data_IF_900725035814
#
_entry.id   IF_900725035814
#
_cell.length_a   1.000
_cell.length_b   1.000
_cell.length_c   1.000
_cell.angle_alpha   90.00
_cell.angle_beta   90.00
_cell.angle_gamma   90.00
#
_symmetry.space_group_name_H-M   'P 1'
#
loop_
_entity.id
_entity.type
_entity.pdbx_description
1 polymer ?
#
# COMPACT_ATOMS: atom_id res chain seq x y z
N UNK A 1 9.04 -43.81 35.84
CA UNK A 1 9.39 -43.62 35.15
C UNK A 1 9.23 -42.39 34.07
N UNK A 2 9.54 -41.36 34.21
CA UNK A 2 8.86 -39.93 33.99
C UNK A 2 9.19 -40.01 32.21
N UNK A 3 8.34 -39.56 31.27
CA UNK A 3 8.77 -38.95 30.27
C UNK A 3 7.00 -38.19 29.54
N UNK A 4 6.79 -36.96 30.17
CA UNK A 4 5.95 -35.90 29.96
C UNK A 4 6.45 -34.76 29.22
N UNK A 5 6.83 -34.89 27.94
CA UNK A 5 7.31 -34.11 26.76
C UNK A 5 6.78 -32.84 26.95
N UNK A 6 7.38 -32.23 27.48
CA UNK A 6 6.87 -30.75 27.60
C UNK A 6 6.80 -30.00 25.97
N UNK A 7 5.50 -29.63 25.45
CA UNK A 7 5.92 -29.03 24.61
C UNK A 7 6.17 -27.32 24.28
N UNK A 8 7.00 -26.90 23.63
CA UNK A 8 7.66 -25.60 23.72
C UNK A 8 5.87 -24.62 23.51
N UNK A 9 5.44 -24.22 25.04
CA UNK A 9 4.38 -22.99 24.92
C UNK A 9 4.88 -21.87 23.66
N UNK A 10 4.14 -22.26 22.43
CA UNK A 10 4.17 -20.86 21.54
C UNK A 10 4.12 -19.55 22.61
N UNK A 11 4.85 -18.80 23.36
CA UNK A 11 4.53 -17.54 23.58
C UNK A 11 4.09 -16.77 22.19
N UNK A 12 2.84 -16.16 22.72
CA UNK A 12 2.35 -15.24 21.90
C UNK A 12 2.94 -14.45 21.24
N UNK A 13 3.89 -14.37 20.13
CA UNK A 13 4.55 -12.95 20.52
C UNK A 13 3.93 -11.58 20.20
N UNK A 14 3.94 -10.69 21.25
CA UNK A 14 3.41 -9.80 21.56
C UNK A 14 2.98 -8.85 19.95
N UNK A 15 2.34 -8.74 19.23
CA UNK A 15 2.57 -7.99 17.89
C UNK A 15 2.33 -5.95 18.74
N UNK A 16 3.74 -5.42 18.66
CA UNK A 16 3.50 -3.95 19.00
C UNK A 16 2.50 -3.19 18.25
N UNK A 17 2.05 -2.32 18.63
CA UNK A 17 0.98 -1.50 18.04
C UNK A 17 2.00 0.01 18.74
N UNK A 18 2.06 0.83 17.67
CA UNK A 18 3.27 1.95 17.37
C UNK A 18 2.34 2.72 17.20
N UNK A 19 2.24 4.37 17.37
CA UNK A 19 1.50 5.51 17.58
C UNK A 19 2.68 6.57 16.66
N UNK A 20 2.65 7.06 15.90
CA UNK A 20 3.96 7.70 15.31
C UNK A 20 2.60 9.36 15.29
N UNK A 21 2.74 10.45 16.17
CA UNK A 21 2.06 11.59 16.20
C UNK A 21 3.55 12.44 15.09
N UNK A 22 2.39 13.14 14.67
CA UNK A 22 3.11 14.54 13.39
C UNK A 22 4.72 15.14 13.95
N UNK A 23 4.94 15.47 15.69
CA UNK A 23 5.92 15.61 16.21
C UNK A 23 7.14 14.99 16.09
N UNK A 24 6.65 13.81 16.08
CA UNK A 24 7.99 12.46 15.90
C UNK A 24 8.75 12.75 14.78
N UNK A 25 10.03 12.24 15.19
CA UNK A 25 11.19 12.37 14.00
C UNK A 25 10.64 11.34 12.97
N UNK A 26 10.16 10.00 13.07
CA UNK A 26 10.08 9.16 12.24
C UNK A 26 8.57 9.41 11.58
N UNK A 27 8.19 10.43 11.72
CA UNK A 27 6.56 10.67 11.46
C UNK A 27 6.99 10.90 10.24
N UNK A 28 6.69 10.38 8.37
CA UNK A 28 6.56 10.59 7.79
C UNK A 28 6.53 12.22 7.33
N UNK A 29 7.65 13.06 6.67
CA UNK A 29 6.93 14.81 5.72
C UNK A 29 6.43 14.77 4.83
N UNK A 30 6.67 13.58 3.94
CA UNK A 30 5.87 13.58 2.80
C UNK A 30 4.13 14.10 2.90
N UNK A 31 3.80 13.51 3.81
CA UNK A 31 2.41 13.40 4.84
C UNK A 31 2.22 15.54 4.15
N UNK A 32 2.98 15.87 5.37
CA UNK A 32 2.62 17.52 5.44
C UNK A 32 2.71 17.95 4.22
N UNK A 33 3.70 17.87 2.71
CA UNK A 33 4.24 18.44 2.07
C UNK A 33 3.22 17.99 1.06
N UNK A 34 2.51 16.80 1.17
CA UNK A 34 1.03 16.41 0.40
C UNK A 34 -0.35 16.72 0.62
N UNK A 35 -0.29 16.28 1.93
CA UNK A 35 -1.87 17.02 1.96
C UNK A 35 -2.00 17.78 2.81
N UNK A 36 -0.87 18.39 3.37
CA UNK A 36 -0.66 20.04 4.56
C UNK A 36 -1.75 19.83 5.46
N UNK A 37 -2.91 20.46 5.77
CA UNK A 37 -3.60 20.58 6.89
C UNK A 37 -4.35 19.24 7.39
N UNK A 38 -4.51 18.40 5.58
CA UNK A 38 -5.60 17.01 5.84
C UNK A 38 -3.96 16.11 6.40
N UNK A 39 -2.90 16.38 6.25
CA UNK A 39 -1.99 15.40 6.96
C UNK A 39 -2.33 14.73 8.60
N UNK A 40 -2.86 13.39 8.18
CA UNK A 40 -2.95 12.64 9.76
C UNK A 40 -2.40 13.21 10.91
N UNK A 41 -3.06 13.52 12.15
CA UNK A 41 -2.05 13.47 12.96
C UNK A 41 -1.56 12.75 13.56
N UNK A 42 -1.92 11.33 13.72
CA UNK A 42 -0.96 10.27 14.08
C UNK A 42 -1.60 9.40 12.91
N UNK A 43 -0.33 8.57 12.68
CA UNK A 43 -0.60 7.07 12.19
C UNK A 43 -0.39 5.78 12.98
N UNK A 44 -1.03 5.17 13.25
CA UNK A 44 -1.09 3.81 14.07
C UNK A 44 -0.37 2.81 12.73
N UNK A 45 0.38 2.21 13.73
CA UNK A 45 1.14 0.92 12.76
C UNK A 45 1.46 -0.34 13.53
N UNK A 46 1.72 -1.47 13.27
CA UNK A 46 2.44 -3.16 13.71
C UNK A 46 3.35 -3.54 12.61
N UNK A 47 4.30 -3.63 13.07
CA UNK A 47 5.64 -3.86 12.52
C UNK A 47 6.56 -3.15 12.39
N UNK A 48 7.57 -3.33 11.08
CA UNK A 48 8.66 -2.80 11.23
C UNK A 48 8.44 -1.10 10.39
N UNK A 49 8.63 -0.34 11.23
CA UNK A 49 8.89 1.30 10.87
C UNK A 49 9.56 1.89 10.20
N UNK A 50 10.63 0.97 9.99
CA UNK A 50 11.57 1.61 8.82
C UNK A 50 11.47 1.30 7.60
N UNK A 51 10.11 1.13 7.03
CA UNK A 51 10.03 0.25 5.94
C UNK A 51 8.79 1.79 5.41
N UNK A 52 8.80 2.78 6.35
CA UNK A 52 7.94 3.98 6.06
C UNK A 52 9.41 5.52 4.99
N UNK A 53 10.51 4.65 5.35
CA UNK A 53 11.77 5.24 4.37
C UNK A 53 11.94 4.47 3.64
N UNK A 54 11.22 3.51 2.68
CA UNK A 54 11.75 2.84 1.79
C UNK A 54 10.81 3.73 0.19
N UNK A 55 11.72 3.87 -0.85
CA UNK A 55 11.15 4.26 -1.87
C UNK A 55 10.07 3.18 -2.99
N UNK A 56 8.53 3.06 -1.75
CA UNK A 56 7.80 1.86 -2.21
C UNK A 56 6.71 2.59 -3.36
N UNK A 57 6.74 1.61 -4.03
CA UNK A 57 5.66 1.82 -5.31
C UNK A 57 4.00 1.73 -4.77
N UNK A 58 3.02 2.72 -4.88
CA UNK A 58 1.52 1.99 -4.50
C UNK A 58 0.92 1.79 -5.66
N UNK A 59 0.09 0.56 -5.48
CA UNK A 59 -0.76 -0.09 -6.33
C UNK A 59 -1.89 0.49 -5.92
N UNK A 60 -2.73 0.96 -7.41
CA UNK A 60 -4.23 1.30 -6.85
C UNK A 60 -5.07 0.54 -8.45
N UNK A 61 -6.45 0.28 -7.94
CA UNK A 61 -7.18 -0.08 -8.91
C UNK A 61 -8.72 0.51 -8.51
N UNK A 62 -9.53 0.50 -10.20
CA UNK A 62 -10.90 0.75 -9.66
C UNK A 62 -11.22 -0.37 -9.31
N UNK A 63 -12.73 -0.64 -8.51
CA UNK A 63 -13.19 -1.81 -8.34
C UNK A 63 -13.71 -2.41 -9.59
N UNK A 64 -14.29 -1.95 -10.62
CA UNK A 64 -14.60 -2.74 -12.11
C UNK A 64 -13.15 -2.43 -12.81
N UNK A 65 -12.22 -3.77 -13.12
CA UNK A 65 -11.09 -3.83 -13.57
C UNK A 65 -11.77 -4.67 -14.70
N UNK A 66 -11.00 -4.21 -16.47
CA UNK A 66 -10.98 -5.26 -17.54
C UNK A 66 -10.47 -6.59 -17.29
N UNK A 67 -10.70 -7.48 -17.65
CA UNK A 67 -10.42 -8.77 -17.59
C UNK A 67 -8.92 -9.12 -17.96
N UNK A 68 -8.34 -8.33 -18.95
CA UNK A 68 -6.92 -8.10 -19.71
C UNK A 68 -5.93 -7.07 -18.80
N UNK A 69 -6.98 -6.44 -18.07
CA UNK A 69 -5.98 -5.17 -17.11
C UNK A 69 -5.34 -5.91 -16.08
N UNK A 70 -6.56 -7.02 -15.87
CA UNK A 70 -6.51 -8.09 -14.29
C UNK A 70 -5.31 -9.10 -14.52
N UNK A 71 -5.04 -9.55 -15.53
CA UNK A 71 -3.67 -10.34 -15.56
C UNK A 71 -2.82 -9.62 -15.71
N UNK A 72 -2.44 -8.71 -16.43
CA UNK A 72 -0.84 -7.91 -16.40
C UNK A 72 -0.52 -7.26 -15.20
N UNK A 73 -2.04 -6.84 -14.17
CA UNK A 73 -1.23 -6.48 -13.04
C UNK A 73 -1.29 -7.71 -11.91
N UNK A 74 -1.85 -8.94 -12.33
CA UNK A 74 -0.85 -10.11 -11.74
C UNK A 74 0.75 -10.50 -12.30
N UNK A 75 0.73 -10.31 -13.45
CA UNK A 75 2.10 -10.27 -13.94
C UNK A 75 3.08 -9.30 -13.09
N UNK A 76 2.18 -7.69 -13.17
CA UNK A 76 3.23 -6.69 -12.79
C UNK A 76 3.24 -7.16 -11.07
N UNK A 77 3.33 -7.55 -10.54
CA UNK A 77 2.75 -7.77 -9.04
C UNK A 77 3.80 -9.16 -8.78
N UNK A 78 4.19 -9.92 -9.26
CA UNK A 78 5.43 -11.08 -9.83
C UNK A 78 6.41 -10.58 -9.66
N UNK A 79 6.72 -9.46 -11.04
CA UNK A 79 7.68 -8.40 -11.20
C UNK A 79 7.91 -8.08 -10.47
N UNK A 80 7.10 -7.17 -9.60
CA UNK A 80 7.88 -5.99 -8.63
C UNK A 80 8.28 -6.86 -7.78
N UNK A 81 7.70 -8.52 -6.70
CA UNK A 81 7.95 -9.19 -6.00
C UNK A 81 9.49 -9.72 -6.53
N UNK A 82 9.66 -10.10 -7.32
CA UNK A 82 10.98 -10.76 -7.84
C UNK A 82 11.97 -10.18 -8.30
N UNK A 83 11.83 -8.60 -8.62
CA UNK A 83 12.98 -7.42 -8.47
C UNK A 83 13.23 -6.76 -6.82
N UNK A 84 12.21 -7.20 -5.69
CA UNK A 84 12.15 -6.92 -4.40
C UNK A 84 11.96 -5.49 -4.67
N UNK A 85 11.19 -4.90 -5.54
CA UNK A 85 10.51 -3.28 -5.18
C UNK A 85 9.56 -3.37 -4.03
N UNK A 86 9.63 -2.36 -3.01
CA UNK A 86 8.76 -2.26 -2.02
C UNK A 86 7.18 -1.52 -2.44
N UNK A 87 6.11 -2.16 -1.97
CA UNK A 87 4.99 -1.92 -2.53
C UNK A 87 4.21 -1.47 -1.29
N UNK A 88 3.39 -0.31 -1.45
CA UNK A 88 2.15 0.12 -0.74
C UNK A 88 1.26 0.14 -1.40
N UNK A 89 -0.22 -0.04 -0.19
CA UNK A 89 -1.29 -0.36 -1.19
C UNK A 89 -2.27 -0.65 -0.08
N UNK A 90 -3.80 -0.55 -0.75
CA UNK A 90 -4.96 -0.76 0.40
C UNK A 90 -5.52 -1.95 0.61
N UNK A 91 -5.34 -2.45 -0.70
CA UNK A 91 -5.74 -4.38 -1.16
C UNK A 91 -6.92 -4.63 -0.89
N UNK A 92 -7.89 -3.27 -1.47
CA UNK A 92 -9.08 -3.59 -0.94
C UNK A 92 -9.93 -4.42 -2.03
N UNK A 93 -9.65 -4.26 -3.44
CA UNK A 93 -10.51 -4.62 -4.32
C UNK A 93 -10.37 -6.38 -4.66
N UNK A 94 -11.33 -7.01 -5.00
CA UNK A 94 -10.50 -8.83 -5.50
C UNK A 94 -9.05 -9.00 -5.59
N UNK A 95 -9.02 -8.30 -7.18
CA UNK A 95 -8.08 -7.99 -7.77
C UNK A 95 -6.97 -7.32 -6.69
N UNK A 96 -6.91 -6.35 -6.23
CA UNK A 96 -5.65 -6.08 -5.05
C UNK A 96 -5.53 -6.95 -4.16
N UNK A 97 -6.38 -7.74 -3.49
CA UNK A 97 -6.39 -8.58 -2.75
C UNK A 97 -5.63 -9.97 -2.97
N UNK A 98 -5.70 -10.30 -4.49
CA UNK A 98 -5.11 -11.19 -5.23
C UNK A 98 -3.39 -10.45 -5.47
N UNK A 99 -3.20 -9.66 -5.72
CA UNK A 99 -1.79 -8.66 -5.66
C UNK A 99 -1.29 -8.75 -4.24
N UNK A 100 -1.87 -8.42 -3.42
CA UNK A 100 -1.16 -8.35 -2.14
C UNK A 100 -0.61 -9.99 -1.95
N UNK A 101 -1.56 -11.17 -1.98
CA UNK A 101 -1.30 -12.38 -1.65
C UNK A 101 0.16 -12.97 -2.64
N UNK A 102 0.17 -12.51 -3.78
CA UNK A 102 1.24 -12.47 -4.70
C UNK A 102 2.35 -11.84 -3.86
N UNK A 103 2.48 -10.65 -3.49
CA UNK A 103 3.41 -9.90 -2.63
C UNK A 103 3.83 -10.45 -1.38
N UNK A 104 3.15 -11.19 -0.94
CA UNK A 104 3.34 -11.37 0.91
C UNK A 104 3.87 -13.02 0.48
N UNK A 105 3.90 -13.69 -0.59
CA UNK A 105 5.09 -15.03 -0.89
C UNK A 105 6.08 -14.62 -0.99
N UNK A 106 6.78 -13.34 -1.82
CA UNK A 106 8.17 -12.51 -1.54
C UNK A 106 8.87 -12.22 -0.31
N UNK A 107 10.22 -12.32 -0.16
CA UNK A 107 10.47 -11.19 0.85
C UNK A 107 10.45 -9.84 0.71
N UNK A 108 10.14 -8.99 -0.20
CA UNK A 108 10.20 -7.26 -0.23
C UNK A 108 9.29 -6.82 0.54
N UNK A 109 9.64 -5.63 0.59
CA UNK A 109 8.38 -5.14 1.86
C UNK A 109 7.20 -4.60 1.29
N UNK A 110 6.55 -4.99 1.98
CA UNK A 110 4.92 -4.55 1.81
C UNK A 110 4.22 -3.54 3.20
N UNK A 111 3.51 -2.91 2.84
CA UNK A 111 2.93 -1.60 3.90
C UNK A 111 1.48 -1.96 3.01
N UNK A 112 0.49 -2.48 4.10
CA UNK A 112 -0.55 -2.46 3.90
C UNK A 112 -1.41 -1.28 4.73
N UNK A 113 -2.03 -0.53 3.88
CA UNK A 113 -2.40 0.83 4.73
C UNK A 113 -4.32 0.41 4.51
N UNK A 114 -4.66 0.73 6.00
CA UNK A 114 -6.44 0.30 6.36
C UNK A 114 -7.14 1.53 6.34
N UNK A 115 -8.53 1.37 5.54
CA UNK A 115 -9.02 2.31 5.29
C UNK A 115 -9.95 2.85 6.84
N UNK A 116 -10.01 2.17 8.08
CA UNK A 116 -10.15 1.77 9.17
C UNK A 116 -9.09 2.16 10.37
N UNK A 117 -9.59 1.86 11.76
CA UNK A 117 -8.83 1.88 12.84
C UNK A 117 -8.00 0.43 12.38
N UNK A 118 -6.60 0.83 13.48
CA UNK A 118 -5.93 -0.66 13.42
C UNK A 118 -5.70 -1.13 14.63
N UNK A 119 -5.64 -2.32 14.93
CA UNK A 119 -5.77 -2.79 16.81
C UNK A 119 -4.98 -4.20 16.15
N UNK A 120 -4.76 -4.97 17.41
CA UNK A 120 -3.60 -6.10 17.06
C UNK A 120 -4.71 -7.50 16.87
N UNK A 121 -5.63 -7.29 17.75
CA UNK A 121 -6.49 -8.46 17.85
C UNK A 121 -7.01 -8.87 16.59
N UNK A 122 -7.26 -8.01 15.61
CA UNK A 122 -7.75 -7.31 14.55
C UNK A 122 -6.71 -8.19 13.22
N UNK A 123 -5.57 -8.59 13.37
CA UNK A 123 -4.33 -9.26 12.35
C UNK A 123 -4.72 -10.54 12.15
N UNK A 124 -4.52 -10.48 10.61
CA UNK A 124 -4.78 -11.62 10.12
C UNK A 124 -3.59 -12.59 10.69
N UNK A 125 -4.33 -14.03 10.45
CA UNK A 125 -2.87 -14.48 10.71
C UNK A 125 -1.67 -14.89 9.49
N UNK A 126 -2.32 -14.59 8.68
CA UNK A 126 -1.65 -14.83 7.10
C UNK A 126 -0.56 -13.24 7.15
N UNK A 127 -0.61 -12.58 7.81
CA UNK A 127 0.00 -10.83 7.97
C UNK A 127 0.89 -10.94 9.76
N UNK A 128 0.68 -12.37 10.51
CA UNK A 128 1.91 -12.33 11.44
C UNK A 128 3.61 -12.76 11.02
N UNK A 129 3.20 -13.91 10.27
CA UNK A 129 4.92 -14.22 9.57
C UNK A 129 5.65 -13.22 9.06
N UNK A 130 5.03 -12.25 7.99
CA UNK A 130 5.48 -11.71 7.61
C UNK A 130 5.79 -9.87 8.25
N UNK A 131 4.87 -9.84 9.12
CA UNK A 131 5.56 -8.53 10.32
C UNK A 131 6.89 -9.22 11.16
N UNK A 132 6.69 -10.48 11.85
CA UNK A 132 7.92 -10.92 11.96
C UNK A 132 9.09 -11.34 11.56
N UNK A 133 9.56 -11.49 10.53
CA UNK A 133 10.07 -11.20 9.13
C UNK A 133 10.21 -9.69 8.90
N UNK A 134 9.75 -9.15 9.84
CA UNK A 134 10.24 -7.06 10.09
C UNK A 134 10.09 -7.09 8.38
N UNK A 135 9.34 -7.48 7.09
CA UNK A 135 9.25 -7.45 5.77
C UNK A 135 7.31 -6.93 5.69
N UNK A 136 6.43 -6.73 6.76
CA UNK A 136 5.04 -5.76 6.39
C UNK A 136 5.33 -5.22 7.44
N UNK A 137 4.47 -3.94 7.22
CA UNK A 137 3.91 -3.14 7.95
C UNK A 137 2.61 -2.69 7.96
N UNK A 138 1.82 -2.84 9.00
CA UNK A 138 0.38 -2.83 8.73
C UNK A 138 0.13 -1.21 9.50
N UNK A 139 -0.56 -0.18 8.52
CA UNK A 139 -0.41 1.13 8.65
C UNK A 139 -1.88 1.75 8.93
N UNK A 140 -2.84 1.86 9.70
CA UNK A 140 -4.12 3.30 9.59
C UNK A 140 -3.61 4.45 10.00
N UNK A 141 -4.43 5.63 9.00
CA UNK A 141 -4.11 7.07 9.38
C UNK A 141 -5.25 7.34 10.16
N UNK A 142 -6.40 6.42 10.95
CA UNK A 142 -7.36 6.51 11.68
C UNK A 142 -7.36 6.42 12.95
N UNK A 143 -7.60 7.49 13.80
CA UNK A 143 -8.28 7.12 15.19
C UNK A 143 -9.28 5.80 15.50
N UNK A 144 -8.85 5.64 16.82
CA UNK A 144 -9.88 4.09 17.60
C UNK A 144 -11.17 3.78 16.94
N UNK A 145 -12.20 5.61 16.84
CA UNK A 145 -13.29 5.48 16.73
C UNK A 145 -14.07 4.93 15.40
N UNK A 146 -12.73 5.05 14.17
CA UNK A 146 -13.65 4.84 12.95
C UNK A 146 -13.08 3.17 12.65
N UNK A 147 -14.04 2.43 13.05
CA UNK A 147 -13.85 1.25 12.78
C UNK A 147 -14.57 0.35 11.63
N UNK A 148 -15.54 1.64 10.39
CA UNK A 148 -16.20 0.90 9.48
C UNK A 148 -15.31 1.48 8.23
N UNK A 149 -15.32 0.88 7.21
CA UNK A 149 -14.97 1.06 6.47
C UNK A 149 -15.88 1.70 5.02
N UNK A 150 -15.36 3.00 4.62
CA UNK A 150 -16.82 3.89 4.09
C UNK A 150 -16.04 4.15 2.50
N UNK A 151 -16.36 4.61 1.45
CA UNK A 151 -16.05 5.39 0.01
C UNK A 151 -14.98 6.82 0.82
N UNK A 152 -15.62 7.20 2.07
CA UNK A 152 -14.68 8.74 2.48
C UNK A 152 -13.30 8.19 2.72
N UNK A 153 -13.50 7.08 3.97
CA UNK A 153 -12.34 6.53 4.73
C UNK A 153 -11.06 6.12 3.83
N UNK A 154 -11.51 5.43 3.00
CA UNK A 154 -11.17 4.86 1.53
C UNK A 154 -10.61 6.07 0.50
N UNK A 155 -11.02 6.81 0.47
CA UNK A 155 -10.52 7.74 -0.46
C UNK A 155 -9.83 8.60 0.01
N UNK A 156 -10.18 9.03 1.43
CA UNK A 156 -8.41 9.65 2.53
C UNK A 156 -7.39 8.67 2.66
N UNK A 157 -7.64 7.44 2.68
CA UNK A 157 -6.79 6.38 3.18
C UNK A 157 -5.76 5.91 1.55
N UNK A 158 -6.64 6.47 0.27
CA UNK A 158 -5.70 6.49 -0.74
C UNK A 158 -4.75 7.65 -0.87
N UNK A 159 -5.28 8.93 -0.51
CA UNK A 159 -4.46 10.09 -0.55
C UNK A 159 -3.03 9.68 0.16
N UNK A 160 -3.41 9.16 1.80
CA UNK A 160 -2.47 8.96 2.32
C UNK A 160 -1.03 7.58 1.92
N UNK A 161 -1.63 6.69 1.11
CA UNK A 161 -0.84 5.52 0.32
C UNK A 161 0.11 6.68 -0.79
N UNK A 162 -0.86 7.41 -1.60
CA UNK A 162 -0.38 8.41 -2.77
C UNK A 162 0.78 9.47 -2.22
N UNK A 163 0.55 10.21 -1.06
CA UNK A 163 1.41 11.02 -0.47
C UNK A 163 2.58 10.14 0.03
N UNK A 164 2.67 8.98 0.81
CA UNK A 164 3.77 8.18 1.48
C UNK A 164 4.70 7.48 0.34
N UNK A 165 4.42 6.94 -0.95
CA UNK A 165 5.01 6.36 -1.83
C UNK A 165 5.84 6.90 -2.76
N UNK A 166 7.10 6.72 -3.06
CA UNK A 166 7.48 7.32 -3.92
C UNK A 166 7.34 7.61 -5.44
N UNK A 167 6.62 6.07 -5.70
CA UNK A 167 6.02 5.93 -7.27
C UNK A 167 4.60 5.40 -6.89
N UNK A 168 3.82 6.07 -8.08
CA UNK A 168 2.20 5.69 -8.30
C UNK A 168 2.18 4.36 -9.60
N UNK A 169 1.49 3.57 -9.26
CA UNK A 169 0.67 2.67 -10.51
C UNK A 169 -0.21 2.68 -10.05
N UNK A 170 -1.17 2.82 -11.39
CA UNK A 170 -2.93 2.97 -11.65
C UNK A 170 -3.38 1.62 -12.47
N UNK A 171 -3.73 0.54 -12.26
CA UNK A 171 -3.49 -0.30 -13.19
C UNK A 171 -4.59 -0.27 -13.79
N UNK A 172 -6.05 0.35 -13.22
CA UNK A 172 -6.91 0.98 -14.07
C UNK A 172 -7.80 1.89 -13.41
N UNK A 173 -8.61 2.81 -13.91
CA UNK A 173 -9.17 3.76 -13.60
C UNK A 173 -10.51 4.18 -14.58
N UNK A 174 -11.63 3.62 -14.15
CA UNK A 174 -13.04 3.82 -14.90
C UNK A 174 -13.12 5.57 -15.51
N UNK A 175 -13.36 5.45 -16.51
CA UNK A 175 -13.26 7.43 -16.94
C UNK A 175 -14.57 7.66 -16.26
N UNK A 176 -14.03 9.05 -15.85
CA UNK A 176 -15.22 9.86 -14.81
C UNK A 176 -15.21 9.67 -13.25
N UNK A 177 -14.35 7.94 -12.93
CA UNK A 177 -13.90 7.53 -11.49
C UNK A 177 -13.56 8.02 -10.67
N UNK A 178 -14.49 7.64 -9.86
CA UNK A 178 -13.80 8.11 -8.06
C UNK A 178 -11.70 7.95 -8.23
N UNK A 179 -11.32 7.07 -8.73
CA UNK A 179 -10.13 6.74 -8.92
C UNK A 179 -9.34 7.94 -10.19
N UNK A 180 -10.04 7.83 -11.19
CA UNK A 180 -9.29 9.03 -11.92
C UNK A 180 -9.41 10.60 -11.47
N UNK A 181 -10.29 10.60 -10.57
CA UNK A 181 -10.46 12.02 -9.96
C UNK A 181 -9.41 12.19 -8.87
N UNK A 182 -8.87 10.73 -8.10
CA UNK A 182 -7.97 10.62 -7.63
C UNK A 182 -6.92 10.59 -8.09
N UNK A 183 -6.18 10.17 -9.24
CA UNK A 183 -4.94 10.21 -10.33
C UNK A 183 -4.97 12.01 -10.64
N UNK A 184 -6.12 12.87 -10.73
CA UNK A 184 -6.17 14.36 -11.18
C UNK A 184 -5.24 14.73 -9.81
N UNK A 185 -5.57 14.53 -8.83
CA UNK A 185 -5.14 14.90 -7.60
C UNK A 185 -3.59 14.52 -7.68
N UNK A 186 -3.45 13.19 -7.64
CA UNK A 186 -1.63 12.58 -8.01
C UNK A 186 -0.87 13.99 -8.60
N UNK A 187 -1.88 14.20 -10.09
CA UNK A 187 -0.97 15.13 -10.92
C UNK A 187 -0.88 15.81 -10.59
N UNK A 188 -1.20 16.56 -9.81
CA UNK A 188 -1.72 18.13 -9.57
C UNK A 188 -0.38 18.19 -8.42
N UNK A 189 -0.29 17.38 -7.69
CA UNK A 189 0.80 17.21 -6.78
C UNK A 189 2.16 17.42 -7.29
N UNK A 190 2.58 16.99 -8.78
CA UNK A 190 3.49 16.86 -9.47
C UNK A 190 3.88 15.19 -9.40
N UNK A 191 3.33 14.48 -8.69
CA UNK A 191 4.03 13.68 -8.78
C UNK A 191 4.13 12.14 -9.87
N UNK A 192 5.02 11.00 -9.90
CA UNK A 192 4.91 10.33 -10.91
C UNK A 192 3.90 9.80 -10.51
N UNK A 193 3.68 9.61 -11.92
CA UNK A 193 2.33 8.42 -11.72
C UNK A 193 2.29 7.37 -13.29
N UNK A 194 1.97 6.23 -12.73
CA UNK A 194 2.22 5.12 -14.09
C UNK A 194 1.02 4.28 -14.35
N UNK A 195 0.45 4.39 -15.54
CA UNK A 195 -0.42 3.35 -16.02
C UNK A 195 0.32 1.87 -16.95
N UNK A 196 -0.41 0.94 -17.57
CA UNK A 196 -0.13 0.35 -18.31
C UNK A 196 -0.71 1.03 -19.94
N UNK A 197 -0.20 1.19 -20.76
CA UNK A 197 -0.43 1.15 -22.35
C UNK A 197 -1.31 0.91 -22.82
N UNK A 198 -2.37 0.88 -22.38
CA UNK A 198 -3.92 -0.22 -22.51
C UNK A 198 -4.64 1.60 -23.08
N UNK A 199 -5.65 0.97 -23.97
CA UNK A 199 -6.72 1.85 -24.75
C UNK A 199 -7.61 2.12 -23.41
N UNK A 200 -7.92 1.31 -22.48
CA UNK A 200 -8.69 1.03 -21.54
C UNK A 200 -8.28 2.38 -20.13
N UNK A 201 -6.58 2.84 -20.20
CA UNK A 201 -6.20 4.18 -19.47
C UNK A 201 -6.09 5.08 -20.06
N UNK A 202 -6.36 5.31 -21.43
CA UNK A 202 -6.65 6.52 -22.08
C UNK A 202 -6.23 7.56 -21.43
N UNK A 203 -7.47 7.77 -20.57
CA UNK A 203 -8.05 8.84 -19.34
C UNK A 203 -6.77 8.64 -18.33
N UNK A 204 -6.34 8.21 -18.25
CA UNK A 204 -5.29 8.44 -17.36
C UNK A 204 -3.56 9.09 -17.81
N UNK A 205 -3.64 8.20 -19.19
CA UNK A 205 -2.41 9.33 -19.70
C UNK A 205 -2.76 10.81 -20.13
N UNK A 206 -3.89 10.69 -20.58
CA UNK A 206 -4.53 12.03 -21.06
C UNK A 206 -4.24 13.12 -19.13
N UNK A 207 -4.12 12.59 -17.97
CA UNK A 207 -4.21 13.11 -16.87
C UNK A 207 -2.69 13.57 -16.56
N UNK A 208 -1.45 13.06 -17.57
CA UNK A 208 0.02 12.76 -17.55
C UNK A 208 0.43 11.31 -16.73
N UNK A 209 -0.08 10.56 -16.92
CA UNK A 209 0.24 9.28 -16.41
C UNK A 209 1.31 8.62 -17.33
N UNK A 210 2.57 8.02 -17.24
CA UNK A 210 3.60 7.94 -18.10
C UNK A 210 2.69 5.86 -18.09
N UNK A 211 3.08 5.73 -19.77
CA UNK A 211 2.46 4.41 -20.04
C UNK A 211 3.73 3.41 -19.32
N UNK A 212 4.14 2.30 -18.61
CA UNK A 212 4.94 1.77 -18.23
C UNK A 212 4.62 0.37 -19.69
N UNK A 213 5.68 0.31 -20.50
CA UNK A 213 5.73 -1.06 -21.43
C UNK A 213 6.35 -2.21 -21.19
N UNK A 214 7.35 -2.32 -19.86
CA UNK A 214 7.98 -3.07 -18.93
C UNK A 214 8.56 -2.42 -17.67
N UNK A 215 9.25 -3.71 -16.54
CA UNK A 215 9.12 -2.79 -15.21
C UNK A 215 10.24 -1.95 -15.22
N UNK A 216 11.63 -2.43 -16.43
CA UNK A 216 12.93 -1.96 -16.09
C UNK A 216 12.92 -0.30 -15.95
N UNK A 217 11.53 0.23 -16.30
CA UNK A 217 11.52 2.02 -16.12
C UNK A 217 11.05 2.26 -15.05
N UNK A 218 10.79 1.30 -13.75
CA UNK A 218 10.00 1.85 -12.56
C UNK A 218 11.65 1.65 -11.70
N UNK A 219 12.36 0.34 -11.49
CA UNK A 219 13.42 0.35 -10.97
C UNK A 219 14.42 1.33 -11.47
N UNK A 220 14.76 1.58 -13.02
CA UNK A 220 15.54 3.35 -13.33
C UNK A 220 15.11 4.75 -12.51
N UNK A 221 13.89 4.82 -11.98
CA UNK A 221 13.15 6.15 -11.47
C UNK A 221 13.37 6.05 -10.25
N UNK A 222 13.65 4.54 -9.53
CA UNK A 222 14.29 4.66 -8.08
C UNK A 222 15.84 5.00 -7.76
N UNK A 223 16.35 5.51 -8.74
CA UNK A 223 18.30 6.01 -8.98
C UNK A 223 18.07 7.55 -8.69
N UNK A 224 17.48 8.66 -8.97
CA UNK A 224 16.99 9.48 -9.01
C UNK A 224 16.76 10.68 -7.99
#
# INVERSE_FOLDING_TARGET
MCCITNLPNIESSSLNLFALLRADARYPRALETFLGRAAPKQLTCVGNLDLLAEKSLALFCSSRCPGNLILKTYDLAVELRDAHIPVIGGFHTPMERECLRILLRGKQPVILCLARNLGTRQILEEYRAPIQEERLLLLSPFETKHTRITAATSAYRNRVIAALAANVFVAYAAPKGKTEQFCGEIAAWGKPFFTFGDVANQNLVMLGARSLLQTSEVSKTSDV
#
